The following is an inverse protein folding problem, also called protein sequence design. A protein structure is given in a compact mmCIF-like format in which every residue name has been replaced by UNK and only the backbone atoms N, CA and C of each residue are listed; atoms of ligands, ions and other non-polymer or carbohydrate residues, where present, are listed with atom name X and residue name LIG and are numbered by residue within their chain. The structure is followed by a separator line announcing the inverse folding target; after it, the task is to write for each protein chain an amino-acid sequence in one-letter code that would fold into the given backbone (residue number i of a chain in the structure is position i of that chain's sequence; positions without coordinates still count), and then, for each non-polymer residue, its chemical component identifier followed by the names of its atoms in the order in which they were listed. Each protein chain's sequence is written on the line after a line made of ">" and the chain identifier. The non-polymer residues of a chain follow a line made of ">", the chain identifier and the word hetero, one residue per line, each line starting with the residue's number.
data_IF_452236955158
#
_entry.id   IF_452236955158
#
_cell.length_a   1.000
_cell.length_b   1.000
_cell.length_c   1.000
_cell.angle_alpha   90.00
_cell.angle_beta   90.00
_cell.angle_gamma   90.00
#
_symmetry.space_group_name_H-M   'P 1'
#
loop_
_entity.id
_entity.type
_entity.pdbx_description
1 polymer ?
#
# COMPACT_ATOMS: atom_id res chain seq x y z
N UNK A 1 -1.01 -21.24 -19.26
CA UNK A 1 -0.80 -21.49 -17.75
C UNK A 1 -1.37 -20.00 -16.97
N UNK A 2 -2.81 -19.51 -17.53
CA UNK A 2 -3.53 -18.45 -17.33
C UNK A 2 -4.04 -17.79 -16.09
N UNK A 3 -4.53 -19.18 -15.38
CA UNK A 3 -4.63 -19.14 -14.03
C UNK A 3 -4.40 -18.89 -12.39
N UNK A 4 -2.69 -19.10 -13.38
CA UNK A 4 -1.55 -19.23 -12.58
C UNK A 4 -0.81 -17.50 -12.12
N UNK A 5 -1.17 -16.77 -13.49
CA UNK A 5 -1.12 -15.49 -13.80
C UNK A 5 -1.84 -14.66 -13.20
N UNK A 6 -3.36 -15.03 -13.08
CA UNK A 6 -4.52 -14.40 -12.60
C UNK A 6 -4.36 -14.65 -10.88
N UNK A 7 -3.97 -15.65 -10.46
CA UNK A 7 -3.88 -15.67 -8.92
C UNK A 7 -2.72 -14.90 -8.50
N UNK A 8 -1.76 -14.65 -9.25
CA UNK A 8 -0.95 -13.92 -8.82
C UNK A 8 -0.77 -12.12 -8.89
N UNK A 9 -2.07 -11.59 -10.14
CA UNK A 9 -2.23 -10.78 -10.38
C UNK A 9 -3.28 -10.15 -9.08
N UNK A 10 -4.33 -11.07 -8.73
CA UNK A 10 -5.33 -10.91 -7.99
C UNK A 10 -4.33 -10.22 -6.50
N UNK A 11 -3.67 -11.09 -6.23
CA UNK A 11 -2.47 -11.50 -4.80
C UNK A 11 -2.03 -9.94 -4.73
N UNK A 12 -1.84 -9.29 -5.85
CA UNK A 12 -0.81 -7.87 -5.94
C UNK A 12 -1.86 -6.83 -6.30
N UNK A 13 -2.99 -7.10 -6.74
CA UNK A 13 -4.52 -5.97 -6.13
C UNK A 13 -4.94 -6.32 -5.24
N UNK A 14 -4.98 -7.17 -4.27
CA UNK A 14 -5.41 -7.37 -2.48
C UNK A 14 -5.06 -6.50 -1.90
N UNK A 15 -2.83 -6.89 -2.15
CA UNK A 15 -2.22 -5.78 -1.17
C UNK A 15 -2.30 -4.05 -2.15
N UNK A 16 -2.45 -3.89 -3.10
CA UNK A 16 -3.14 -2.60 -3.29
C UNK A 16 -4.14 -2.07 -2.85
N UNK A 17 -4.77 -2.77 -2.62
CA UNK A 17 -6.22 -2.55 -2.21
C UNK A 17 -5.93 -2.02 -0.49
N UNK A 18 -5.13 -3.17 0.29
CA UNK A 18 -4.50 -2.61 1.62
C UNK A 18 -3.77 -1.06 1.83
N UNK A 19 -3.13 -0.74 0.67
CA UNK A 19 -2.67 0.19 0.92
C UNK A 19 -3.10 1.48 0.58
N UNK A 20 -4.37 1.29 -0.29
CA UNK A 20 -4.84 2.72 -0.73
C UNK A 20 -6.21 2.73 0.44
N UNK A 21 -6.60 1.55 1.09
CA UNK A 21 -6.94 2.17 2.67
C UNK A 21 -6.00 3.03 3.12
N UNK A 22 -4.92 2.13 3.56
CA UNK A 22 -3.63 2.67 4.28
C UNK A 22 -3.36 4.51 4.20
N UNK A 23 -3.13 4.53 3.09
CA UNK A 23 -3.12 6.05 2.27
C UNK A 23 -4.68 6.95 2.73
N UNK A 24 -5.77 6.50 2.61
CA UNK A 24 -6.74 7.11 3.15
C UNK A 24 -7.12 7.23 4.31
N UNK A 25 -6.64 6.16 5.31
CA UNK A 25 -6.99 6.50 6.34
C UNK A 25 -5.68 7.46 6.99
N UNK A 26 -4.39 7.15 6.33
CA UNK A 26 -3.57 8.29 7.38
C UNK A 26 -3.99 10.05 6.42
N UNK A 27 -4.44 10.19 5.27
CA UNK A 27 -4.79 11.53 5.08
C UNK A 27 -5.95 11.73 6.17
N UNK A 28 -7.14 10.75 6.10
CA UNK A 28 -8.22 11.22 7.07
C UNK A 28 -8.29 11.19 8.77
N UNK A 29 -6.80 11.03 9.33
CA UNK A 29 -6.07 11.02 10.62
C UNK A 29 -5.00 12.30 10.38
N UNK A 30 -4.51 12.37 9.43
CA UNK A 30 -3.92 14.10 9.12
C UNK A 30 -4.85 15.36 9.01
N UNK A 31 -6.06 15.33 9.10
CA UNK A 31 -7.07 16.55 8.25
C UNK A 31 -7.95 16.12 9.48
N UNK A 32 -7.52 15.13 10.68
CA UNK A 32 -7.96 15.46 11.72
C UNK A 32 -9.99 14.91 11.66
N UNK A 33 -10.08 14.52 10.59
CA UNK A 33 -11.36 13.57 10.45
C UNK A 33 -11.30 12.27 11.40
N UNK A 34 -10.71 11.88 11.61
CA UNK A 34 -10.95 10.45 12.13
C UNK A 34 -9.80 10.55 13.66
N UNK A 35 -10.28 10.43 14.59
CA UNK A 35 -9.37 10.09 16.04
C UNK A 35 -9.14 9.03 16.20
N UNK A 36 -7.72 8.88 16.44
CA UNK A 36 -6.87 7.88 16.78
C UNK A 36 -6.67 7.65 18.17
N UNK A 37 -7.23 8.17 19.19
CA UNK A 37 -7.90 7.89 20.46
C UNK A 37 -8.70 7.03 20.84
N UNK A 38 -9.34 6.42 19.91
CA UNK A 38 -10.48 5.30 19.87
C UNK A 38 -9.71 3.87 19.47
N UNK A 39 -9.27 2.96 20.21
CA UNK A 39 -8.77 1.85 20.65
C UNK A 39 -9.30 1.12 19.65
N UNK A 40 -10.58 1.03 18.91
CA UNK A 40 -10.55 0.35 17.56
C UNK A 40 -9.71 0.96 16.89
N UNK A 41 -9.96 2.50 16.11
CA UNK A 41 -9.32 2.53 14.95
C UNK A 41 -8.01 2.59 15.11
N UNK A 42 -7.46 2.88 16.35
CA UNK A 42 -5.50 2.39 16.71
C UNK A 42 -5.25 1.25 16.03
N UNK A 43 -6.09 0.36 16.74
CA UNK A 43 -5.72 -1.37 15.95
C UNK A 43 -5.49 -1.61 14.68
N UNK A 44 -6.62 -0.91 14.13
CA UNK A 44 -6.97 -1.06 12.41
C UNK A 44 -5.93 -0.44 11.57
N UNK A 45 -5.21 0.82 12.30
CA UNK A 45 -4.17 1.40 11.59
C UNK A 45 -2.97 0.74 12.05
N UNK A 46 -3.06 0.13 13.30
CA UNK A 46 -1.55 -0.49 13.27
C UNK A 46 -1.20 -2.08 12.60
N UNK A 47 -2.69 -2.54 12.26
CA UNK A 47 -2.68 -4.14 11.13
C UNK A 47 -2.17 -2.93 9.97
N UNK A 48 -2.71 -2.57 9.25
CA UNK A 48 -2.73 -1.78 8.14
C UNK A 48 -0.81 -1.19 7.88
N UNK A 49 -0.56 -0.72 8.74
CA UNK A 49 0.63 -0.13 9.17
C UNK A 49 1.86 -1.58 9.05
N UNK A 50 1.61 -2.54 9.95
CA UNK A 50 2.33 -3.82 9.81
C UNK A 50 2.18 -4.65 8.57
N UNK A 51 1.07 -4.56 8.01
CA UNK A 51 1.26 -4.86 6.61
C UNK A 51 1.86 -4.31 5.55
N UNK A 52 1.59 -3.09 5.84
CA UNK A 52 2.89 -1.57 4.86
C UNK A 52 4.10 -1.81 5.05
N UNK A 53 4.30 -1.85 6.62
CA UNK A 53 6.08 -1.72 6.81
C UNK A 53 6.55 -2.29 5.64
N UNK A 54 6.60 -3.18 5.60
CA UNK A 54 8.34 -4.24 4.48
C UNK A 54 7.92 -3.79 3.68
N UNK A 55 7.33 -3.12 2.82
CA UNK A 55 7.40 -2.33 1.44
C UNK A 55 7.52 -1.00 1.38
N UNK A 56 6.79 -0.40 2.51
CA UNK A 56 7.04 1.35 2.54
C UNK A 56 8.60 1.23 3.73
N UNK A 57 9.10 0.79 4.19
CA UNK A 57 10.43 0.84 4.50
C UNK A 57 11.45 0.91 3.34
N UNK A 58 11.15 -0.17 2.34
CA UNK A 58 12.19 0.06 1.52
C UNK A 58 11.96 0.74 0.99
N UNK A 59 10.67 1.86 0.00
CA UNK A 59 10.77 3.11 -0.52
C UNK A 59 11.07 3.94 0.63
N UNK A 60 11.07 4.44 1.78
CA UNK A 60 11.32 5.30 2.96
C UNK A 60 12.99 5.09 3.20
N UNK A 61 13.58 4.12 2.40
CA UNK A 61 15.01 4.38 2.53
C UNK A 61 15.62 5.30 1.30
N UNK A 62 14.85 5.41 0.30
CA UNK A 62 14.99 6.64 -0.78
C UNK A 62 14.42 7.51 -0.75
N UNK A 63 12.99 7.82 0.09
CA UNK A 63 12.78 8.65 -0.24
C UNK A 63 12.39 9.91 1.00
N UNK A 64 12.92 11.24 0.91
CA UNK A 64 12.88 12.05 2.49
C UNK A 64 11.29 12.06 2.82
N UNK A 65 10.91 12.22 4.17
CA UNK A 65 9.71 12.36 4.36
C UNK A 65 9.58 13.81 4.35
N UNK A 66 8.20 13.94 3.21
CA UNK A 66 8.08 15.39 2.91
C UNK A 66 7.22 15.95 4.45
N UNK A 67 7.32 16.13 5.12
CA UNK A 67 6.56 17.24 6.75
C UNK A 67 6.09 16.02 7.25
N UNK A 68 4.83 16.41 7.06
CA UNK A 68 3.26 15.22 8.02
C UNK A 68 3.14 14.35 7.29
N UNK A 69 3.30 14.59 5.80
CA UNK A 69 2.87 13.19 4.99
C UNK A 69 4.07 12.49 4.35
N UNK A 70 3.20 11.08 4.27
CA UNK A 70 4.50 10.36 4.03
C UNK A 70 3.85 9.92 2.68
N UNK A 71 4.69 10.28 1.67
CA UNK A 71 3.85 9.62 -0.08
C UNK A 71 4.71 8.51 -0.37
N UNK A 72 5.47 7.91 0.50
CA UNK A 72 5.99 6.31 0.14
C UNK A 72 4.87 5.39 -0.15
N UNK A 73 3.77 4.99 0.68
CA UNK A 73 2.78 4.54 -0.09
C UNK A 73 2.38 4.41 -1.21
N UNK A 74 2.11 5.66 -1.33
CA UNK A 74 1.91 6.36 -3.26
C UNK A 74 2.80 5.82 -4.15
N UNK A 75 4.24 5.65 -3.52
CA UNK A 75 5.19 5.13 -4.33
C UNK A 75 5.13 3.82 -4.64
N UNK A 76 4.83 3.14 -3.24
CA UNK A 76 4.48 1.77 -3.58
C UNK A 76 3.32 1.24 -4.05
N UNK A 77 2.40 1.69 -3.97
CA UNK A 77 1.28 1.65 -4.79
C UNK A 77 1.52 1.78 -6.75
N UNK A 78 2.11 2.89 -6.85
CA UNK A 78 2.70 2.92 -8.39
C UNK A 78 3.53 1.89 -8.89
N UNK A 79 4.37 1.60 -7.96
CA UNK A 79 5.76 0.58 -8.32
C UNK A 79 4.83 -1.29 -8.48
N UNK A 80 3.71 -0.98 -7.68
CA UNK A 80 3.02 -2.76 -7.47
C UNK A 80 2.21 -2.61 -9.05
N UNK A 81 1.74 -1.32 -9.56
CA UNK A 81 1.07 -1.56 -10.55
C UNK A 81 1.49 -1.58 -11.68
N UNK A 82 3.37 -0.89 -11.48
CA UNK A 82 4.09 -1.78 -12.90
C UNK A 82 4.77 -2.72 -12.82
N UNK A 83 5.28 -3.15 -11.97
CA UNK A 83 4.99 -4.92 -11.47
C UNK A 83 4.16 -5.44 -12.29
N UNK A 84 2.59 -5.46 -12.10
CA UNK A 84 1.44 -5.72 -12.65
C UNK A 84 1.65 -5.57 -13.84
N UNK A 85 1.69 -4.34 -14.53
CA UNK A 85 1.75 -4.13 -15.63
C UNK A 85 2.95 -4.73 -16.84
N UNK A 86 4.59 -5.44 -16.07
CA UNK A 86 5.31 -5.75 -16.79
C UNK A 86 5.31 -7.43 -16.67
N UNK A 87 4.14 -7.86 -15.27
CA UNK A 87 3.97 -9.33 -15.20
C UNK A 87 3.28 -9.50 -16.46
N UNK A 88 1.65 -8.87 -16.53
CA UNK A 88 0.82 -9.36 -17.09
C UNK A 88 1.79 -8.82 -19.44
N UNK A 89 2.84 -8.19 -19.22
CA UNK A 89 3.08 -8.07 -20.71
C UNK A 89 4.23 -9.29 -20.92
N UNK A 90 5.06 -9.69 -20.24
CA UNK A 90 6.03 -10.40 -20.10
C UNK A 90 5.92 -12.18 -20.34
N UNK A 91 4.30 -12.41 -19.55
CA UNK A 91 4.16 -13.64 -19.11
C UNK A 91 3.80 -14.67 -20.39
N UNK A 92 4.17 -15.86 -20.38
CA UNK A 92 4.12 -17.11 -21.02
C UNK A 92 3.00 -17.34 -21.53
N UNK A 93 2.43 -17.16 -22.62
CA UNK A 93 1.22 -17.41 -23.13
C UNK A 93 0.94 -19.09 -23.17
#
# INVERSE_FOLDING_TARGET
>A
MNSLLGLIIQIINLYKLVLLIYIIATWLISFNIINTSNRFIYSVMEILYRLSEPSLRLVRKYVPAFGNIDISPIIVYLLLWFIQSLLIEYWPR
#
